data_IF_141410669102
#
_entry.id   IF_141410669102
#
_cell.length_a   1.000
_cell.length_b   1.000
_cell.length_c   1.000
_cell.angle_alpha   90.00
_cell.angle_beta   90.00
_cell.angle_gamma   90.00
#
_symmetry.space_group_name_H-M   'P 1'
#
loop_
_entity.id
_entity.type
_entity.pdbx_description
1 polymer ?
#
# COMPACT_ATOMS: atom_id res chain seq x y z
N UNK A 1 -13.78 -9.11 -6.57
CA UNK A 1 -15.05 -8.83 -7.57
C UNK A 1 -14.34 -7.18 -6.87
N UNK A 2 -14.09 -6.77 -8.23
CA UNK A 2 -13.41 -5.33 -7.81
C UNK A 2 -14.97 -4.20 -7.42
N UNK A 3 -15.25 -3.28 -6.61
CA UNK A 3 -16.24 -2.45 -6.35
C UNK A 3 -15.77 -0.98 -5.56
N UNK A 4 -15.80 -0.18 -6.22
CA UNK A 4 -15.07 1.13 -5.56
C UNK A 4 -15.88 1.69 -4.48
N UNK A 5 -14.96 2.29 -3.53
CA UNK A 5 -15.79 2.72 -2.65
C UNK A 5 -16.38 3.99 -2.85
N UNK A 6 -16.47 4.98 -3.88
CA UNK A 6 -17.07 5.76 -4.54
C UNK A 6 -18.15 5.54 -5.48
N UNK A 7 -18.58 4.17 -5.32
CA UNK A 7 -19.80 3.68 -6.54
C UNK A 7 -20.75 3.48 -5.23
N UNK A 8 -20.49 3.81 -3.87
CA UNK A 8 -21.41 3.80 -2.96
C UNK A 8 -21.88 2.41 -2.69
N UNK A 9 -21.56 0.90 -3.29
CA UNK A 9 -21.83 -0.17 -3.34
C UNK A 9 -21.95 -0.56 -2.08
N UNK A 10 -23.37 -0.62 -1.22
CA UNK A 10 -24.45 -0.50 -0.22
C UNK A 10 -25.06 -1.74 -0.59
N UNK A 11 -25.88 -2.15 0.49
CA UNK A 11 -26.91 -2.86 0.28
C UNK A 11 -28.36 -2.14 -0.44
N UNK A 12 -28.12 -0.76 -0.22
CA UNK A 12 -29.58 -0.19 -1.30
C UNK A 12 -28.63 0.29 -2.67
N UNK A 13 -27.70 0.07 -3.21
CA UNK A 13 -27.20 0.31 -4.46
C UNK A 13 -27.89 1.49 -5.13
N UNK A 14 -27.51 2.72 -4.54
CA UNK A 14 -27.79 4.04 -5.24
C UNK A 14 -27.94 4.18 -6.57
N UNK A 15 -26.66 3.24 -7.37
CA UNK A 15 -25.98 3.74 -8.75
C UNK A 15 -25.95 1.67 -9.25
N UNK A 16 -25.55 1.83 -10.76
CA UNK A 16 -25.39 0.77 -11.28
C UNK A 16 -24.13 0.72 -10.89
N UNK A 17 -23.15 -0.41 -10.25
CA UNK A 17 -21.84 -0.55 -10.12
C UNK A 17 -21.30 0.05 -11.37
N UNK A 18 -19.89 0.49 -11.50
CA UNK A 18 -19.01 1.24 -12.74
C UNK A 18 -18.53 -0.20 -13.45
N UNK A 19 -18.47 -1.74 -12.92
CA UNK A 19 -17.37 -2.67 -13.65
C UNK A 19 -19.32 -3.19 -14.27
N UNK A 20 -20.21 -3.72 -14.00
CA UNK A 20 -21.47 -3.31 -14.40
C UNK A 20 -22.28 -2.56 -15.54
N UNK A 21 -21.65 -1.42 -15.50
CA UNK A 21 -22.31 -0.07 -16.33
C UNK A 21 -20.96 -0.82 -17.66
N UNK A 22 -19.59 -0.88 -17.22
CA UNK A 22 -18.49 -1.22 -18.56
C UNK A 22 -18.72 -2.20 -19.07
N UNK A 23 -19.52 -3.43 -18.58
CA UNK A 23 -19.61 -4.68 -19.44
C UNK A 23 -21.01 -4.67 -20.38
N UNK A 24 -22.30 -3.57 -19.73
CA UNK A 24 -22.91 -3.23 -20.39
C UNK A 24 -22.53 -2.43 -21.97
N UNK A 25 -21.55 -1.91 -21.24
CA UNK A 25 -21.24 -0.66 -22.56
C UNK A 25 -20.46 -0.67 -24.06
N UNK A 26 -19.65 -2.31 -22.88
CA UNK A 26 -19.16 -3.01 -24.11
C UNK A 26 -20.00 -3.72 -24.81
N UNK A 27 -20.84 -4.58 -24.47
CA UNK A 27 -21.94 -5.22 -24.74
C UNK A 27 -22.95 -3.81 -25.98
N UNK A 28 -23.15 -3.18 -25.88
CA UNK A 28 -24.35 -2.07 -26.26
C UNK A 28 -25.56 -2.03 -26.14
N UNK A 29 -25.33 -2.21 -24.49
CA UNK A 29 -26.73 -2.18 -24.20
C UNK A 29 -26.91 -1.17 -22.97
N UNK A 30 -27.94 -0.54 -22.64
CA UNK A 30 -28.17 0.03 -21.99
C UNK A 30 -29.18 -0.09 -21.11
N UNK A 31 -28.59 -0.52 -19.65
CA UNK A 31 -29.47 -1.12 -18.71
C UNK A 31 -30.18 0.30 -17.83
N UNK A 32 -31.00 0.28 -17.13
CA UNK A 32 -31.82 1.40 -16.18
C UNK A 32 -30.84 0.74 -14.77
N UNK A 33 -31.08 1.34 -13.87
CA UNK A 33 -30.69 1.06 -12.13
C UNK A 33 -32.31 0.06 -11.67
N UNK A 34 -33.17 0.26 -11.92
CA UNK A 34 -34.10 -0.92 -11.95
C UNK A 34 -34.16 -1.68 -12.49
N UNK A 35 -33.74 -2.00 -14.01
CA UNK A 35 -33.30 -3.07 -14.94
C UNK A 35 -32.39 -3.91 -14.28
N UNK A 36 -31.37 -3.16 -13.85
CA UNK A 36 -30.20 -4.39 -13.29
C UNK A 36 -30.91 -4.73 -11.88
N UNK A 37 -31.41 -3.92 -10.82
CA UNK A 37 -32.08 -4.25 -9.71
C UNK A 37 -32.90 -5.76 -9.90
N UNK A 38 -33.55 -5.37 -11.28
CA UNK A 38 -34.80 -6.96 -11.45
C UNK A 38 -34.09 -7.81 -11.29
N UNK A 39 -32.74 -8.32 -11.91
CA UNK A 39 -32.11 -9.04 -12.48
C UNK A 39 -31.85 -9.80 -10.90
N UNK A 40 -31.76 -11.40 -10.88
CA UNK A 40 -31.16 -12.67 -9.60
C UNK A 40 -30.11 -11.61 -9.07
N UNK A 41 -29.79 -11.83 -8.01
CA UNK A 41 -28.45 -11.95 -7.47
C UNK A 41 -27.35 -12.02 -7.84
N UNK A 42 -27.16 -13.76 -8.15
CA UNK A 42 -26.18 -14.08 -8.87
C UNK A 42 -26.11 -13.31 -10.57
N UNK A 43 -27.00 -13.10 -11.50
CA UNK A 43 -26.58 -12.66 -12.35
C UNK A 43 -26.03 -11.04 -12.15
N UNK A 44 -26.55 -10.60 -11.07
CA UNK A 44 -26.05 -9.11 -10.93
C UNK A 44 -24.40 -9.04 -10.59
N UNK A 45 -24.13 -10.28 -9.83
CA UNK A 45 -22.76 -10.11 -9.33
C UNK A 45 -22.18 -10.97 -10.74
N UNK A 46 -22.62 -11.39 -11.50
CA UNK A 46 -22.07 -11.88 -12.81
C UNK A 46 -21.62 -10.85 -13.80
N UNK A 47 -22.46 -9.93 -14.06
CA UNK A 47 -22.00 -8.80 -14.71
C UNK A 47 -21.05 -8.39 -13.95
N UNK A 48 -21.20 -7.42 -12.65
CA UNK A 48 -19.99 -6.60 -12.01
C UNK A 48 -18.60 -7.63 -12.42
N UNK A 49 -18.61 -9.08 -11.85
CA UNK A 49 -17.46 -9.79 -12.16
C UNK A 49 -17.07 -9.52 -14.21
N UNK A 50 -18.17 -10.20 -14.83
CA UNK A 50 -17.71 -9.70 -16.41
C UNK A 50 -17.35 -8.37 -16.42
N UNK A 51 -17.62 -7.77 -15.88
CA UNK A 51 -17.25 -6.01 -16.35
C UNK A 51 -15.61 -5.34 -14.88
N UNK A 52 -15.27 -6.47 -14.71
CA UNK A 52 -14.23 -6.39 -13.90
C UNK A 52 -12.83 -6.84 -14.56
N UNK A 53 -12.62 -7.57 -15.52
CA UNK A 53 -12.03 -8.28 -16.18
C UNK A 53 -11.37 -7.54 -17.38
N UNK A 54 -10.01 -7.84 -17.82
CA UNK A 54 -9.01 -7.07 -18.71
C UNK A 54 -9.71 -7.41 -19.77
N UNK A 55 -10.44 -8.61 -20.26
CA UNK A 55 -11.58 -8.85 -22.00
C UNK A 55 -13.02 -8.97 -20.93
N UNK A 56 -13.94 -8.34 -22.02
CA UNK A 56 -15.22 -8.58 -21.52
C UNK A 56 -16.31 -9.23 -22.33
N UNK A 57 -16.59 -10.58 -21.67
CA UNK A 57 -17.53 -11.15 -22.86
C UNK A 57 -18.64 -10.67 -22.76
N UNK A 58 -18.63 -10.26 -24.03
CA UNK A 58 -19.85 -9.29 -24.77
C UNK A 58 -21.26 -10.45 -24.58
N UNK A 59 -20.49 -11.41 -24.85
CA UNK A 59 -21.95 -12.64 -25.36
C UNK A 59 -22.87 -12.74 -23.91
N UNK A 60 -22.19 -13.18 -23.17
CA UNK A 60 -22.80 -13.65 -21.75
C UNK A 60 -23.50 -12.41 -21.15
N UNK A 61 -22.98 -11.33 -21.17
CA UNK A 61 -23.39 -10.09 -20.89
C UNK A 61 -24.94 -9.88 -20.88
N UNK A 62 -24.91 -9.58 -22.99
CA UNK A 62 -25.81 -9.50 -23.96
C UNK A 62 -27.00 -10.69 -23.27
N UNK A 63 -26.64 -12.19 -22.86
CA UNK A 63 -27.66 -13.08 -22.46
C UNK A 63 -28.35 -12.69 -21.16
N UNK A 64 -27.26 -12.08 -20.17
CA UNK A 64 -28.17 -11.48 -19.15
C UNK A 64 -29.00 -10.25 -19.05
N UNK A 65 -28.34 -9.28 -20.01
CA UNK A 65 -28.96 -8.00 -20.40
C UNK A 65 -30.65 -8.27 -20.75
N UNK A 66 -30.89 -9.51 -21.61
CA UNK A 66 -32.00 -9.70 -22.15
C UNK A 66 -33.57 -10.42 -20.90
N UNK A 67 -32.72 -10.50 -19.74
CA UNK A 67 -33.46 -11.31 -18.63
C UNK A 67 -33.73 -9.76 -17.83
N UNK A 68 -33.88 -8.84 -17.98
CA UNK A 68 -33.85 -7.37 -17.30
C UNK A 68 -34.90 -7.31 -17.63
N UNK A 69 -35.83 -6.32 -16.16
CA UNK A 69 -37.01 -6.03 -16.37
C UNK A 69 -36.91 -4.16 -15.70
N UNK A 70 -37.14 -3.30 -16.16
CA UNK A 70 -37.51 -2.98 -17.59
C UNK A 70 -36.13 -3.69 -19.11
N UNK A 71 -36.87 -4.07 -20.14
CA UNK A 71 -35.53 -4.32 -21.09
C UNK A 71 -34.49 -3.09 -20.89
N UNK A 72 -33.36 -3.57 -21.43
CA UNK A 72 -32.33 -2.99 -21.41
C UNK A 72 -32.25 -1.93 -22.98
N UNK A 73 -31.86 -1.00 -22.85
CA UNK A 73 -32.07 -0.52 -24.63
C UNK A 73 -30.82 -0.96 -25.66
N UNK A 74 -30.76 -0.91 -26.63
CA UNK A 74 -29.60 -0.78 -27.37
C UNK A 74 -29.01 0.78 -27.90
N UNK A 75 -27.76 0.41 -27.67
CA UNK A 75 -26.88 1.40 -27.77
C UNK A 75 -25.34 0.92 -28.61
N UNK A 76 -24.71 2.30 -29.12
CA UNK A 76 -23.40 1.45 -29.92
C UNK A 76 -22.56 1.19 -28.92
N UNK A 77 -21.93 -0.11 -28.43
CA UNK A 77 -20.60 -0.18 -28.07
C UNK A 77 -19.98 0.91 -27.94
N UNK A 78 -19.34 0.68 -26.84
CA UNK A 78 -18.50 1.77 -26.22
C UNK A 78 -16.91 0.58 -25.91
N UNK A 79 -15.83 0.74 -26.09
CA UNK A 79 -14.76 0.34 -26.30
C UNK A 79 -13.80 1.29 -24.65
N UNK A 80 -12.90 0.75 -24.42
CA UNK A 80 -12.13 0.76 -23.23
C UNK A 80 -11.35 2.25 -23.56
N UNK A 81 -10.81 2.97 -22.49
CA UNK A 81 -9.92 3.88 -23.05
C UNK A 81 -8.61 3.44 -23.14
N UNK A 82 -7.74 4.26 -24.40
CA UNK A 82 -6.83 3.45 -24.53
C UNK A 82 -5.79 3.76 -23.77
N UNK A 83 -5.25 2.46 -23.50
CA UNK A 83 -3.48 2.74 -22.79
C UNK A 83 -2.61 3.88 -22.77
N UNK A 84 -2.52 4.13 -23.99
CA UNK A 84 -1.63 4.94 -24.39
C UNK A 84 -1.64 6.59 -23.68
N UNK A 85 -2.66 7.41 -23.28
CA UNK A 85 -2.92 8.48 -22.73
C UNK A 85 -4.16 8.78 -22.41
N UNK A 86 -4.84 9.76 -21.58
CA UNK A 86 -6.02 9.95 -20.83
C UNK A 86 -6.55 10.93 -22.31
N UNK A 87 -7.86 10.47 -21.96
CA UNK A 87 -8.70 11.59 -22.65
C UNK A 87 -8.69 13.18 -22.70
N UNK A 88 -8.83 13.91 -23.75
CA UNK A 88 -8.36 15.31 -23.25
C UNK A 88 -10.19 15.37 -22.56
N UNK A 89 -11.00 15.39 -22.29
CA UNK A 89 -12.18 14.94 -21.81
C UNK A 89 -11.51 14.62 -20.24
N UNK A 90 -11.45 13.79 -19.89
CA UNK A 90 -10.54 13.55 -18.48
C UNK A 90 -9.66 14.96 -18.38
N UNK A 91 -8.61 14.70 -18.64
CA UNK A 91 -7.98 16.10 -18.31
C UNK A 91 -8.36 17.31 -18.48
N UNK A 92 -9.13 18.00 -18.97
CA UNK A 92 -9.89 19.09 -18.50
C UNK A 92 -11.21 18.93 -17.54
N UNK A 93 -11.49 17.67 -17.27
CA UNK A 93 -12.55 17.89 -15.76
C UNK A 93 -11.64 17.65 -14.67
N UNK A 94 -10.05 16.90 -14.44
CA UNK A 94 -9.60 17.25 -13.96
C UNK A 94 -8.60 18.70 -13.36
N UNK A 95 -8.35 19.23 -14.57
CA UNK A 95 -7.62 20.37 -14.24
C UNK A 95 -6.26 20.11 -14.15
N UNK A 96 -5.64 21.61 -13.62
CA UNK A 96 -3.66 21.42 -13.65
C UNK A 96 -3.76 21.25 -12.48
N UNK A 97 -4.59 20.49 -11.37
CA UNK A 97 -3.92 20.54 -10.06
C UNK A 97 -4.36 18.68 -9.58
N UNK A 98 -5.00 17.82 -10.68
CA UNK A 98 -5.00 16.58 -10.26
C UNK A 98 -4.23 15.87 -11.69
N UNK A 99 -2.72 16.40 -11.55
CA UNK A 99 -1.94 15.43 -13.14
C UNK A 99 -2.04 13.98 -13.28
N UNK A 100 -2.26 13.18 -14.38
CA UNK A 100 -2.43 11.99 -14.43
C UNK A 100 -0.81 11.90 -14.62
N UNK A 101 0.36 10.91 -14.24
CA UNK A 101 1.26 11.03 -15.12
C UNK A 101 1.36 9.64 -16.39
N UNK A 102 1.76 10.34 -17.17
CA UNK A 102 1.48 8.89 -18.46
C UNK A 102 1.95 7.52 -18.13
N UNK A 103 2.81 7.11 -17.57
CA UNK A 103 3.63 5.81 -16.77
C UNK A 103 2.10 5.35 -15.85
N UNK A 104 1.57 5.89 -15.02
CA UNK A 104 0.60 5.42 -14.19
C UNK A 104 -1.20 5.01 -14.92
N UNK A 105 -0.96 6.28 -16.03
CA UNK A 105 -2.19 5.63 -16.63
C UNK A 105 -2.37 4.97 -17.07
N UNK A 106 -1.22 4.00 -18.16
CA UNK A 106 -0.56 2.95 -18.65
C UNK A 106 -0.93 1.92 -17.54
N UNK A 107 -0.77 1.92 -16.86
CA UNK A 107 -0.60 0.83 -15.83
C UNK A 107 -1.63 0.39 -15.45
N UNK A 108 -2.98 1.27 -15.47
CA UNK A 108 -4.01 1.19 -15.00
C UNK A 108 -5.11 -0.28 -15.69
N UNK A 109 -5.92 -0.39 -14.69
CA UNK A 109 -6.40 -1.96 -15.08
C UNK A 109 -7.59 -0.95 -16.18
N UNK A 110 -7.99 -1.78 -17.23
CA UNK A 110 -8.92 -1.29 -18.38
C UNK A 110 -10.21 -0.43 -17.64
N UNK A 111 -10.66 -1.54 -16.34
CA UNK A 111 -12.14 -0.76 -15.49
C UNK A 111 -11.57 0.72 -14.85
N UNK A 112 -10.28 0.64 -14.38
CA UNK A 112 -9.84 2.06 -13.88
C UNK A 112 -9.64 3.05 -14.49
N UNK A 113 -9.17 3.08 -15.85
CA UNK A 113 -9.66 3.56 -16.81
C UNK A 113 -10.79 4.66 -17.38
N UNK A 114 -11.59 2.95 -17.69
CA UNK A 114 -13.21 3.23 -17.91
C UNK A 114 -13.71 4.23 -16.80
N UNK A 115 -13.67 3.63 -15.61
CA UNK A 115 -14.24 4.26 -14.01
C UNK A 115 -13.88 5.98 -14.30
N UNK A 116 -13.06 6.00 -14.68
CA UNK A 116 -12.19 7.72 -14.51
C UNK A 116 -12.83 8.67 -15.90
N UNK A 117 -12.86 8.10 -17.07
CA UNK A 117 -13.40 8.37 -17.90
C UNK A 117 -14.81 8.77 -17.95
N UNK A 118 -15.51 7.70 -17.26
CA UNK A 118 -16.85 7.60 -16.93
C UNK A 118 -17.62 8.57 -16.00
N UNK A 119 -16.90 8.45 -14.71
CA UNK A 119 -17.50 9.78 -14.30
C UNK A 119 -16.74 10.97 -13.98
N UNK A 120 -15.83 11.56 -15.31
CA UNK A 120 -15.17 12.61 -15.68
C UNK A 120 -16.54 13.05 -16.43
N UNK A 121 -17.33 12.26 -17.59
CA UNK A 121 -18.29 12.73 -18.28
C UNK A 121 -19.62 12.34 -17.81
N UNK A 122 -19.92 12.39 -16.30
CA UNK A 122 -21.00 11.85 -15.95
C UNK A 122 -21.55 13.37 -15.67
N UNK A 123 -23.07 12.90 -14.71
CA UNK A 123 -23.50 13.99 -14.26
C UNK A 123 -23.23 14.62 -12.68
N UNK A 124 -22.23 13.37 -12.14
CA UNK A 124 -22.11 13.00 -10.72
C UNK A 124 -20.71 14.04 -10.89
N UNK A 125 -20.11 15.32 -11.04
CA UNK A 125 -18.66 15.81 -11.10
C UNK A 125 -17.97 15.61 -9.54
N UNK A 126 -18.80 15.75 -8.46
CA UNK A 126 -18.17 15.79 -7.28
C UNK A 126 -17.68 13.89 -6.87
N UNK A 127 -18.03 12.86 -7.46
CA UNK A 127 -17.23 11.83 -7.47
C UNK A 127 -15.99 11.46 -8.05
N UNK A 128 -15.44 12.63 -9.23
CA UNK A 128 -14.31 12.35 -9.60
C UNK A 128 -13.24 12.63 -9.12
N UNK A 129 -13.45 13.52 -7.80
CA UNK A 129 -12.27 13.79 -6.89
C UNK A 129 -12.01 12.61 -5.88
N UNK A 130 -13.22 11.86 -5.73
CA UNK A 130 -13.12 10.64 -4.88
C UNK A 130 -12.22 9.35 -5.94
N UNK A 131 -12.97 9.59 -6.46
CA UNK A 131 -12.51 8.35 -7.86
C UNK A 131 -10.69 8.48 -8.31
N UNK A 132 -10.07 9.83 -8.47
CA UNK A 132 -9.06 10.41 -8.27
C UNK A 132 -8.10 9.71 -7.34
N UNK A 133 -8.38 9.98 -6.35
CA UNK A 133 -7.54 9.80 -5.31
C UNK A 133 -7.79 7.94 -4.65
N UNK A 134 -8.61 7.10 -5.40
CA UNK A 134 -8.82 5.80 -5.25
C UNK A 134 -8.18 5.53 -6.21
N UNK A 135 -8.17 5.96 -7.59
CA UNK A 135 -7.61 5.31 -8.71
C UNK A 135 -5.95 5.44 -8.85
N UNK A 136 -5.79 7.05 -8.78
CA UNK A 136 -4.42 7.57 -9.35
C UNK A 136 -3.98 7.80 -7.48
N UNK A 137 -4.48 7.95 -6.58
CA UNK A 137 -3.89 8.18 -5.32
C UNK A 137 -3.64 7.32 -4.48
N UNK A 138 -4.30 5.69 -4.70
CA UNK A 138 -3.81 4.62 -4.32
C UNK A 138 -2.46 4.01 -4.64
N UNK A 139 -2.19 4.40 -5.96
CA UNK A 139 -0.31 4.32 -6.87
C UNK A 139 0.43 4.79 -5.87
N UNK A 140 0.37 5.78 -4.88
CA UNK A 140 1.23 6.20 -3.72
C UNK A 140 1.19 5.60 -2.58
N UNK A 141 0.07 4.67 -2.03
CA UNK A 141 0.08 4.21 -0.68
C UNK A 141 -0.13 2.88 -0.55
N UNK A 142 -0.65 1.91 -1.64
CA UNK A 142 -0.71 0.59 -1.51
C UNK A 142 0.00 -0.47 -2.63
N UNK A 143 0.79 -0.35 -2.17
CA UNK A 143 1.92 -0.97 -3.55
C UNK A 143 1.56 -2.12 -3.03
N UNK A 144 1.47 -2.75 -2.35
CA UNK A 144 1.57 -4.20 -1.52
C UNK A 144 0.31 -4.85 -1.91
N UNK A 145 -0.41 -4.80 -2.46
CA UNK A 145 -2.10 -5.08 -2.94
C UNK A 145 -2.16 -5.20 -4.34
N UNK A 146 -2.46 -6.08 -4.72
CA UNK A 146 -2.80 -6.78 -6.34
C UNK A 146 -4.30 -6.48 -6.58
N UNK A 147 -4.87 -5.89 -7.72
CA UNK A 147 -6.18 -5.58 -7.91
C UNK A 147 -7.47 -6.79 -7.76
N UNK A 148 -6.85 -8.04 -7.16
CA UNK A 148 -7.51 -8.83 -6.50
C UNK A 148 -7.59 -8.92 -5.20
N UNK A 149 -7.03 -8.14 -4.18
CA UNK A 149 -6.85 -8.24 -2.86
C UNK A 149 -5.96 -9.62 -2.28
N UNK A 150 -5.11 -9.45 -3.52
CA UNK A 150 -4.22 -10.89 -2.90
C UNK A 150 -2.20 -9.38 -2.59
N UNK A 151 -1.63 -10.20 -1.52
CA UNK A 151 -0.89 -9.33 -1.24
C UNK A 151 0.10 -9.55 -2.35
N UNK A 152 0.83 -8.78 -3.06
CA UNK A 152 2.17 -8.81 -4.10
C UNK A 152 3.66 -7.92 -3.11
N UNK A 153 4.35 -8.20 -3.59
CA UNK A 153 5.83 -7.17 -3.72
C UNK A 153 6.05 -6.21 -4.95
N UNK A 154 5.88 -5.34 -4.78
CA UNK A 154 5.74 -4.11 -5.58
C UNK A 154 7.08 -4.63 -6.41
N UNK A 155 6.57 -3.93 -7.92
CA UNK A 155 7.72 -4.14 -9.38
C UNK A 155 8.65 -2.80 -9.26
N UNK A 156 9.56 -2.86 -8.58
CA UNK A 156 10.78 -2.18 -8.46
C UNK A 156 11.83 -1.88 -9.42
N UNK A 157 12.09 -2.47 -10.97
CA UNK A 157 12.88 -2.69 -12.12
C UNK A 157 12.66 -1.28 -12.76
N UNK A 158 12.15 -1.02 -13.06
CA UNK A 158 11.94 0.28 -13.56
C UNK A 158 12.78 1.61 -13.22
N UNK A 159 12.52 1.86 -11.89
CA UNK A 159 12.97 2.74 -11.00
C UNK A 159 14.68 2.69 -11.27
N UNK A 160 15.30 3.49 -11.15
CA UNK A 160 16.60 4.11 -11.05
C UNK A 160 17.17 3.82 -10.04
N UNK A 161 18.19 3.40 -9.35
CA UNK A 161 18.93 3.08 -8.38
C UNK A 161 19.29 4.69 -8.13
N UNK A 162 19.05 4.85 -6.39
CA UNK A 162 19.67 6.23 -5.69
C UNK A 162 20.07 5.81 -4.71
N UNK A 163 21.00 6.87 -3.99
CA UNK A 163 21.04 6.57 -2.56
C UNK A 163 20.16 6.94 -1.87
N UNK A 164 20.24 5.83 -1.06
CA UNK A 164 19.08 5.98 0.19
C UNK A 164 19.52 5.89 1.75
N UNK A 165 18.99 6.57 2.54
CA UNK A 165 19.24 6.50 4.09
C UNK A 165 18.06 6.51 4.59
N UNK A 166 18.42 5.88 5.90
CA UNK A 166 17.02 6.01 6.69
C UNK A 166 17.07 5.77 7.91
N UNK A 167 16.86 6.66 8.94
CA UNK A 167 17.17 6.31 10.85
C UNK A 167 15.73 6.03 11.39
N UNK A 168 16.16 5.06 12.60
CA UNK A 168 14.63 4.92 13.13
C UNK A 168 15.49 4.44 14.71
N UNK A 169 14.64 4.75 15.55
CA UNK A 169 14.67 4.95 16.79
C UNK A 169 13.89 3.18 17.79
N UNK A 170 14.41 2.91 19.00
CA UNK A 170 13.69 2.18 19.66
C UNK A 170 13.92 2.80 21.14
N UNK A 171 13.63 1.89 22.44
CA UNK A 171 13.88 2.07 23.48
C UNK A 171 13.15 0.71 24.29
N UNK A 172 14.19 0.57 25.20
CA UNK A 172 13.59 -0.76 26.06
C UNK A 172 13.41 0.22 27.79
N UNK A 173 12.78 0.07 28.90
CA UNK A 173 12.77 0.51 29.70
C UNK A 173 12.25 -0.79 30.71
N UNK A 174 13.33 -0.53 32.06
CA UNK A 174 13.46 -1.36 32.96
C UNK A 174 13.46 -1.13 33.97
N UNK A 175 13.54 -2.35 34.90
CA UNK A 175 13.90 -1.44 36.82
C UNK A 175 15.33 -1.33 37.12
N UNK A 176 15.60 -1.03 37.65
CA UNK A 176 16.70 -0.02 38.43
C UNK A 176 17.82 -1.39 39.01
N UNK A 177 17.78 -3.01 38.57
CA UNK A 177 18.32 -3.70 39.16
C UNK A 177 19.34 -3.77 37.61
N UNK A 178 18.28 -4.03 36.73
CA UNK A 178 18.33 -4.56 35.25
C UNK A 178 19.20 -3.54 34.95
N UNK A 179 18.71 -1.87 34.83
CA UNK A 179 19.72 -1.21 34.48
C UNK A 179 21.12 -0.88 35.01
N UNK A 180 21.36 -1.32 36.80
CA UNK A 180 22.41 -1.32 37.09
C UNK A 180 23.14 -2.55 36.51
N UNK A 181 22.58 -3.85 35.74
CA UNK A 181 23.46 -4.74 35.55
C UNK A 181 23.99 -4.46 33.83
N UNK A 182 23.42 -4.09 33.08
CA UNK A 182 23.41 -3.23 31.82
C UNK A 182 24.59 -2.22 31.98
N UNK A 183 24.63 -1.21 33.17
CA UNK A 183 25.68 -0.12 33.22
C UNK A 183 26.98 -0.54 33.35
N UNK A 184 26.69 -1.02 34.17
CA UNK A 184 28.48 -1.85 35.28
C UNK A 184 28.71 -3.26 34.36
N UNK A 185 27.89 -3.47 33.15
CA UNK A 185 28.52 -4.34 32.04
C UNK A 185 28.70 -6.13 33.43
N UNK A 186 27.77 -6.24 34.07
CA UNK A 186 27.64 -7.68 34.91
C UNK A 186 26.13 -8.16 34.66
N UNK A 187 25.75 -8.14 33.81
CA UNK A 187 24.83 -9.28 33.02
C UNK A 187 25.41 -10.24 32.96
N UNK A 188 25.20 -11.28 33.55
CA UNK A 188 25.76 -12.76 33.67
C UNK A 188 25.60 -13.95 31.96
N UNK A 189 25.14 -13.45 31.39
CA UNK A 189 25.41 -13.54 29.86
C UNK A 189 25.90 -12.89 29.10
N UNK A 190 26.71 -12.12 29.36
CA UNK A 190 28.17 -11.32 28.80
C UNK A 190 27.83 -9.63 28.66
N UNK A 191 27.74 -8.87 27.25
CA UNK A 191 28.39 -7.43 27.19
C UNK A 191 26.31 -7.44 26.15
N UNK A 192 25.67 -6.58 26.95
CA UNK A 192 24.36 -6.58 26.75
C UNK A 192 24.11 -5.38 25.15
N UNK A 193 25.12 -4.97 25.58
CA UNK A 193 25.50 -4.01 24.12
C UNK A 193 25.73 -4.33 23.39
N UNK A 194 27.01 -4.69 23.30
CA UNK A 194 27.90 -5.23 22.14
C UNK A 194 26.87 -6.17 21.39
N UNK A 195 26.22 -7.36 22.52
CA UNK A 195 25.35 -8.09 21.74
C UNK A 195 24.26 -7.63 21.11
N UNK A 196 23.35 -6.66 21.40
CA UNK A 196 22.19 -5.68 21.06
C UNK A 196 22.89 -5.38 19.67
N UNK A 197 23.81 -4.61 19.47
CA UNK A 197 24.51 -4.40 19.04
C UNK A 197 24.90 -4.75 17.55
N UNK A 198 25.59 -6.17 17.56
CA UNK A 198 25.58 -6.98 16.26
C UNK A 198 24.10 -7.83 15.88
N UNK A 199 22.93 -8.12 17.11
CA UNK A 199 22.35 -8.50 15.93
C UNK A 199 20.86 -7.09 15.52
N UNK A 200 20.93 -6.13 15.72
CA UNK A 200 21.00 -5.04 14.81
C UNK A 200 21.55 -5.38 13.62
N UNK A 201 22.73 -5.06 13.42
CA UNK A 201 23.54 -5.31 12.36
C UNK A 201 22.93 -6.64 11.41
N UNK A 202 23.09 -7.61 12.12
CA UNK A 202 22.49 -9.01 11.52
C UNK A 202 20.97 -8.79 10.89
N UNK A 203 19.88 -8.60 12.09
CA UNK A 203 18.75 -8.09 11.52
C UNK A 203 18.62 -7.38 10.55
N UNK A 204 19.03 -5.97 10.45
CA UNK A 204 19.26 -5.00 9.10
C UNK A 204 19.11 -5.79 7.68
N UNK A 205 20.40 -6.68 7.94
CA UNK A 205 20.59 -7.60 6.44
C UNK A 205 19.62 -8.64 6.12
N UNK A 206 18.92 -8.85 7.31
CA UNK A 206 17.36 -10.15 7.03
C UNK A 206 16.44 -9.80 7.00
N UNK A 207 16.25 -8.50 7.03
CA UNK A 207 14.93 -7.34 6.93
C UNK A 207 14.38 -8.59 5.79
N UNK A 208 14.35 -8.65 4.83
CA UNK A 208 13.52 -9.27 3.46
C UNK A 208 13.05 -10.47 3.81
N UNK A 209 13.91 -11.26 4.58
CA UNK A 209 13.53 -12.61 5.24
C UNK A 209 12.20 -12.60 6.49
N UNK A 210 12.30 -11.55 6.91
CA UNK A 210 11.55 -11.41 8.21
C UNK A 210 10.26 -10.49 7.49
N UNK A 211 9.95 -9.46 6.80
CA UNK A 211 9.02 -8.72 6.48
C UNK A 211 8.55 -9.31 5.33
N UNK A 212 7.32 -9.95 4.57
CA UNK A 212 7.19 -10.50 3.23
C UNK A 212 7.24 -9.92 2.45
N UNK A 213 6.97 -8.33 2.05
CA UNK A 213 6.98 -8.03 0.90
C UNK A 213 8.42 -6.86 0.73
N UNK A 214 9.23 -7.34 1.68
CA UNK A 214 10.20 -6.13 1.80
C UNK A 214 11.25 -7.04 0.33
N UNK A 215 11.82 -5.80 -0.21
CA UNK A 215 12.40 -6.38 -1.61
C UNK A 215 14.39 -6.32 -1.03
N UNK A 216 14.93 -7.22 -1.29
CA UNK A 216 16.30 -7.91 -0.59
C UNK A 216 17.20 -6.69 -1.35
N UNK A 217 17.99 -6.10 0.00
CA UNK A 217 18.59 -5.15 -0.79
C UNK A 217 20.24 -4.80 -0.30
N UNK A 218 20.86 -4.52 -1.16
CA UNK A 218 22.17 -4.52 -0.62
C UNK A 218 22.91 -3.76 0.19
N UNK A 219 22.64 -3.14 1.01
CA UNK A 219 23.09 -2.46 2.22
C UNK A 219 24.91 -2.11 1.82
N UNK A 220 24.87 -1.09 2.15
CA UNK A 220 25.96 -0.22 1.98
C UNK A 220 26.44 0.49 3.31
N UNK A 221 25.79 0.50 4.26
CA UNK A 221 26.35 0.82 5.53
C UNK A 221 25.00 0.44 7.09
N UNK A 222 25.24 -0.21 7.50
CA UNK A 222 24.64 0.10 8.99
C UNK A 222 25.23 0.31 10.26
N UNK A 223 24.71 1.67 10.61
CA UNK A 223 25.37 2.30 12.08
C UNK A 223 24.38 1.71 13.12
N UNK A 224 24.69 1.73 14.24
CA UNK A 224 23.78 1.35 15.40
C UNK A 224 24.39 2.29 16.73
N UNK A 225 23.85 2.95 17.28
CA UNK A 225 24.06 3.35 18.45
C UNK A 225 23.35 3.37 19.74
N UNK A 226 23.90 2.79 20.89
CA UNK A 226 22.87 2.17 21.99
C UNK A 226 23.81 2.91 22.79
N UNK A 227 23.04 4.29 23.99
CA UNK A 227 22.68 4.96 24.91
C UNK A 227 22.29 4.60 26.23
N UNK A 228 22.78 4.67 27.63
CA UNK A 228 22.18 4.62 28.68
C UNK A 228 21.63 5.94 28.98
N UNK A 229 20.50 5.77 29.69
CA UNK A 229 19.40 6.75 30.11
C UNK A 229 19.13 6.25 31.52
N UNK A 230 20.26 7.21 32.87
CA UNK A 230 19.35 6.70 33.70
C UNK A 230 18.51 7.34 34.84
N UNK A 231 18.09 8.14 34.17
CA UNK A 231 16.73 8.66 34.58
C UNK A 231 15.87 7.96 34.41
N UNK A 232 15.55 7.59 33.20
CA UNK A 232 14.68 6.73 33.01
C UNK A 232 14.73 5.18 32.99
N UNK A 233 15.84 4.50 33.59
CA UNK A 233 16.11 3.32 33.79
C UNK A 233 16.13 2.30 31.86
N UNK A 234 16.80 3.23 31.32
CA UNK A 234 16.23 2.41 30.01
C UNK A 234 17.47 2.65 28.62
N UNK A 235 17.49 1.73 28.17
CA UNK A 235 18.62 1.70 26.80
C UNK A 235 17.72 2.59 25.73
N UNK A 236 18.45 3.55 24.93
CA UNK A 236 17.90 4.31 23.80
C UNK A 236 18.75 3.31 23.07
N UNK A 237 18.04 3.01 21.41
CA UNK A 237 18.49 2.71 20.35
C UNK A 237 18.16 3.45 19.66
N UNK A 238 19.48 3.89 18.41
CA UNK A 238 19.50 4.19 16.93
C UNK A 238 20.20 3.55 16.20
N UNK A 239 19.04 3.66 15.14
CA UNK A 239 20.22 2.76 13.87
C UNK A 239 19.62 3.46 12.57
N UNK A 240 20.80 4.08 11.73
CA UNK A 240 21.12 4.30 10.54
C UNK A 240 21.50 3.33 9.44
N UNK A 241 20.81 3.01 8.27
CA UNK A 241 20.84 2.21 7.30
C UNK A 241 21.06 3.15 6.21
N UNK A 242 22.28 2.46 5.17
CA UNK A 242 22.63 2.78 4.25
C UNK A 242 22.43 1.76 2.94
N UNK A 243 21.66 2.27 1.62
CA UNK A 243 21.79 1.26 0.40
C UNK A 243 22.23 2.32 -0.93
N UNK A 244 22.09 1.87 -1.67
CA UNK A 244 22.49 2.30 -3.32
C UNK A 244 21.45 1.64 -3.67
N UNK A 245 20.54 1.99 -3.79
CA UNK A 245 18.54 0.72 -4.54
C UNK A 245 17.67 1.33 -5.23
N UNK A 246 16.81 0.99 -5.63
CA UNK A 246 15.30 1.41 -6.45
C UNK A 246 14.30 1.56 -5.04
N UNK A 247 14.28 0.91 -3.94
CA UNK A 247 13.40 1.20 -3.16
C UNK A 247 14.39 1.77 -1.72
N UNK A 248 13.42 2.41 -0.85
CA UNK A 248 13.82 2.91 0.52
C UNK A 248 14.52 1.75 1.52
N UNK A 249 15.30 2.14 2.89
CA UNK A 249 15.55 1.06 3.67
C UNK A 249 15.05 1.23 5.16
N UNK A 250 14.14 2.02 5.25
CA UNK A 250 12.59 2.37 6.49
C UNK A 250 13.14 1.21 6.84
N UNK A 251 12.97 0.11 6.58
CA UNK A 251 11.84 -1.05 7.04
C UNK A 251 13.37 -2.05 7.59
N UNK A 252 14.66 -1.59 6.69
CA UNK A 252 15.91 -2.12 7.44
C UNK A 252 16.26 -1.67 8.88
N UNK A 253 16.18 0.24 8.75
CA UNK A 253 16.36 0.73 10.14
C UNK A 253 15.28 0.67 11.41
N UNK A 254 13.88 0.40 10.82
CA UNK A 254 13.22 -0.03 12.11
C UNK A 254 13.29 -1.94 12.31
N UNK A 255 13.62 -2.85 11.58
CA UNK A 255 13.83 -3.78 11.68
C UNK A 255 15.42 -4.12 13.07
N UNK A 256 16.10 -3.39 12.19
CA UNK A 256 17.86 -3.53 13.58
C UNK A 256 17.06 -2.78 14.94
N UNK A 257 16.52 -1.54 14.90
CA UNK A 257 16.33 -0.94 16.18
C UNK A 257 15.12 -1.77 17.39
N UNK A 258 14.22 -2.86 16.67
CA UNK A 258 13.11 -3.42 17.47
C UNK A 258 14.33 -4.45 17.86
N UNK A 259 14.92 -5.46 16.86
CA UNK A 259 15.97 -6.52 17.04
C UNK A 259 16.87 -6.35 18.16
N UNK A 260 17.15 -5.23 17.85
CA UNK A 260 18.22 -4.86 19.29
C UNK A 260 17.11 -4.77 20.65
N UNK A 261 16.67 -4.10 20.62
CA UNK A 261 15.68 -4.12 22.12
C UNK A 261 14.90 -5.27 22.35
N UNK A 262 14.81 -6.03 21.59
CA UNK A 262 14.28 -7.75 21.88
C UNK A 262 15.78 -8.00 22.21
N UNK A 263 16.61 -8.01 22.09
CA UNK A 263 18.28 -8.76 22.36
C UNK A 263 18.57 -8.12 24.21
N UNK A 264 17.93 -6.75 24.17
CA UNK A 264 18.51 -6.14 25.63
C UNK A 264 17.52 -6.90 26.21
N UNK A 265 16.37 -7.32 25.81
CA UNK A 265 15.38 -8.07 26.92
C UNK A 265 15.62 -9.39 26.92
N UNK A 266 16.15 -9.70 26.08
CA UNK A 266 16.55 -11.36 26.30
C UNK A 266 17.56 -11.64 27.56
N UNK A 267 18.10 -10.56 26.92
CA UNK A 267 19.74 -10.67 27.73
C UNK A 267 19.63 -10.17 29.44
N UNK A 268 18.79 -9.62 29.91
CA UNK A 268 18.38 -9.32 30.99
C UNK A 268 16.64 -9.62 31.68
N UNK A 269 15.91 -10.17 30.83
CA UNK A 269 14.54 -10.77 31.51
C UNK A 269 14.55 -11.91 32.64
N UNK A 270 16.16 -12.42 33.13
CA UNK A 270 15.79 -13.08 34.61
C UNK A 270 15.70 -11.98 35.54
N UNK A 271 16.69 -10.58 35.18
CA UNK A 271 16.44 -9.85 36.15
C UNK A 271 14.96 -8.70 36.22
N UNK A 272 14.64 -8.06 34.94
CA UNK A 272 13.34 -7.77 34.73
C UNK A 272 12.48 -8.31 33.59
N UNK A 273 11.31 -9.13 33.84
CA UNK A 273 10.30 -9.76 33.22
C UNK A 273 9.40 -8.52 32.55
N UNK A 274 9.31 -7.25 33.42
CA UNK A 274 8.46 -5.91 33.51
C UNK A 274 8.86 -5.00 32.38
N UNK A 275 9.70 -5.29 31.21
CA UNK A 275 10.68 -4.25 30.69
C UNK A 275 9.32 -3.98 29.53
N UNK A 276 9.77 -3.13 28.88
CA UNK A 276 8.59 -2.24 27.88
C UNK A 276 9.32 -2.08 26.93
N UNK A 277 9.37 -2.69 25.57
CA UNK A 277 9.95 -2.15 24.11
C UNK A 277 9.42 -1.04 23.49
N UNK A 278 10.06 0.16 23.34
CA UNK A 278 9.30 1.29 22.80
C UNK A 278 9.25 2.58 23.14
N UNK A 279 8.77 3.89 22.37
CA UNK A 279 8.71 3.74 21.24
C UNK A 279 9.73 3.29 20.35
N UNK A 280 9.11 2.47 19.01
CA UNK A 280 9.66 2.27 17.67
C UNK A 280 9.02 3.37 16.85
N UNK A 281 9.84 4.08 16.09
CA UNK A 281 10.19 4.97 15.16
C UNK A 281 10.56 5.37 13.88
N UNK A 282 10.70 5.76 12.96
CA UNK A 282 11.58 6.34 12.19
C UNK A 282 11.89 7.71 12.61
N UNK A 283 13.01 8.04 12.52
CA UNK A 283 13.46 9.71 12.64
C UNK A 283 13.75 10.49 11.63
N UNK A 284 14.15 9.76 10.50
CA UNK A 284 14.54 10.44 9.06
C UNK A 284 14.55 9.28 7.89
N UNK A 285 14.58 9.99 6.69
CA UNK A 285 14.74 9.01 5.54
C UNK A 285 15.14 10.06 4.64
N UNK A 286 16.17 9.76 3.79
CA UNK A 286 16.24 10.41 2.27
C UNK A 286 16.19 9.52 1.29
N UNK A 287 16.24 9.99 -0.04
CA UNK A 287 16.54 9.38 -1.42
C UNK A 287 14.99 8.73 -1.70
N UNK A 288 15.49 9.43 -3.19
CA UNK A 288 13.61 8.48 -3.77
C UNK A 288 12.61 9.42 -4.41
N UNK A 289 11.93 9.10 -5.08
CA UNK A 289 10.51 9.51 -5.53
C UNK A 289 9.70 10.49 -4.18
N UNK A 290 9.68 9.90 -2.89
CA UNK A 290 9.00 9.95 -1.67
C UNK A 290 8.88 11.43 -1.38
N UNK A 291 10.54 12.05 -1.56
CA UNK A 291 11.65 12.91 -0.99
C UNK A 291 12.08 12.55 0.29
N UNK A 292 12.45 13.65 1.09
CA UNK A 292 13.26 13.44 2.28
C UNK A 292 11.66 13.26 3.29
N UNK A 293 12.40 12.65 4.14
CA UNK A 293 11.18 12.54 5.60
C UNK A 293 12.08 13.08 6.98
N UNK A 294 11.53 14.09 8.20
CA UNK A 294 11.97 13.75 9.41
C UNK A 294 10.53 14.05 10.49
N UNK A 295 10.62 13.45 11.41
CA UNK A 295 9.89 13.00 12.19
C UNK A 295 9.72 14.51 13.25
#
# INVERSE_FOLDING_TARGET
MKLYAFDGADASLDLLPLAARRALDHAGCKLSLEGFRSLPFTEREQLVRLGSQDVVDVTLVTTIALSAKPAADRIAPSPDPSPIAPTDELLAALGSGRPIPPASWSALSPLDRYALVKVARGKTPERLEPAYAEIIGQSAFSSHVAPGGGVRMVGVGGKQPTLRRAEAVSRIVMNADAFERVSQSTAPKGDVLGTARVAAIMAAKRTSELIPLCHPLSLTKVDVTLSLDAVASAVHVEVAVECFDRTGVEMEALTAASVASLTVYDMLKAFDRGMVIGPTRLLQKSGGRSGDYRA
#
